data_IF_005289472691
#
_entry.id   IF_005289472691
#
_cell.length_a   1.000
_cell.length_b   1.000
_cell.length_c   1.000
_cell.angle_alpha   90.00
_cell.angle_beta   90.00
_cell.angle_gamma   90.00
#
_symmetry.space_group_name_H-M   'P 1'
#
loop_
_entity.id
_entity.type
_entity.pdbx_description
1 polymer ?
#
# COMPACT_ATOMS: atom_id res chain seq x y z
N UNK A 1 -3.59 29.17 -6.47
CA UNK A 1 -4.25 27.85 -5.92
C UNK A 1 -5.60 28.54 -7.21
N UNK A 2 -5.92 29.31 -7.70
CA UNK A 2 -6.95 28.74 -8.55
C UNK A 2 -6.91 28.14 -10.35
N UNK A 3 -5.61 28.11 -10.53
CA UNK A 3 -5.47 27.64 -11.66
C UNK A 3 -5.15 26.19 -12.07
N UNK A 4 -5.05 25.79 -10.59
CA UNK A 4 -5.02 24.02 -10.02
C UNK A 4 -6.71 23.62 -10.54
N UNK A 5 -7.33 24.72 -9.35
CA UNK A 5 -8.75 24.24 -9.80
C UNK A 5 -9.41 24.45 -11.08
N UNK A 6 -9.26 25.66 -11.76
CA UNK A 6 -9.83 25.21 -13.20
C UNK A 6 -9.21 24.23 -14.00
N UNK A 7 -7.62 23.47 -14.00
CA UNK A 7 -7.49 22.31 -14.79
C UNK A 7 -8.08 21.10 -14.21
N UNK A 8 -8.55 21.00 -12.61
CA UNK A 8 -9.25 20.01 -12.49
C UNK A 8 -10.93 19.78 -12.99
N UNK A 9 -12.04 21.32 -12.96
CA UNK A 9 -12.91 21.45 -13.55
C UNK A 9 -12.89 20.77 -15.19
N UNK A 10 -11.83 21.40 -15.71
CA UNK A 10 -11.67 20.52 -17.25
C UNK A 10 -11.13 19.65 -17.02
N UNK A 11 -10.34 18.61 -16.33
CA UNK A 11 -10.71 17.28 -16.34
C UNK A 11 -11.35 16.56 -15.88
N UNK A 12 -12.54 17.17 -14.89
CA UNK A 12 -13.82 16.49 -14.75
C UNK A 12 -15.17 16.61 -15.74
N UNK A 13 -14.78 17.75 -16.34
CA UNK A 13 -15.66 17.55 -17.28
C UNK A 13 -15.35 17.16 -18.94
N UNK A 14 -13.81 16.39 -19.03
CA UNK A 14 -13.75 15.72 -19.74
C UNK A 14 -14.27 14.12 -19.64
N UNK A 15 -13.83 13.77 -18.22
CA UNK A 15 -13.89 12.90 -17.17
C UNK A 15 -15.84 12.26 -17.41
N UNK A 16 -16.77 13.46 -16.96
CA UNK A 16 -18.04 13.14 -16.69
C UNK A 16 -18.77 14.72 -17.01
N UNK A 17 -18.90 14.36 -19.06
CA UNK A 17 -19.29 15.34 -19.45
C UNK A 17 -20.51 15.38 -19.53
N UNK A 18 -21.64 15.40 -18.58
CA UNK A 18 -22.74 15.99 -18.13
C UNK A 18 -22.78 16.51 -16.67
N UNK A 19 -21.84 16.78 -15.80
CA UNK A 19 -21.68 17.43 -14.79
C UNK A 19 -21.26 18.91 -14.73
N UNK A 20 -21.53 19.67 -13.88
CA UNK A 20 -21.58 21.19 -14.00
C UNK A 20 -20.24 21.47 -12.68
N UNK A 21 -18.77 22.32 -13.10
CA UNK A 21 -17.97 21.98 -12.24
C UNK A 21 -18.02 22.63 -10.93
N UNK A 22 -19.00 23.50 -11.46
CA UNK A 22 -19.06 24.76 -10.06
C UNK A 22 -20.11 23.86 -8.97
N UNK A 23 -21.03 22.91 -9.42
CA UNK A 23 -22.03 22.04 -8.45
C UNK A 23 -21.24 20.61 -7.84
N UNK A 24 -20.02 20.43 -8.39
CA UNK A 24 -19.18 19.44 -8.45
C UNK A 24 -18.52 19.51 -7.06
N UNK A 25 -17.86 20.35 -6.72
CA UNK A 25 -16.89 20.72 -5.59
C UNK A 25 -18.04 21.09 -3.90
N UNK A 26 -19.46 21.58 -4.22
CA UNK A 26 -20.22 21.84 -2.77
C UNK A 26 -20.98 20.90 -2.54
N UNK A 27 -21.99 20.28 -3.63
CA UNK A 27 -22.91 19.34 -3.47
C UNK A 27 -23.22 18.09 -3.88
N UNK A 28 -21.85 17.99 -4.43
CA UNK A 28 -21.55 16.76 -4.95
C UNK A 28 -21.21 15.17 -4.06
N UNK A 29 -22.06 14.34 -4.30
CA UNK A 29 -22.03 13.35 -3.32
C UNK A 29 -20.24 12.19 -3.72
N UNK A 30 -19.24 13.00 -3.23
CA UNK A 30 -18.15 12.38 -4.05
C UNK A 30 -17.79 10.88 -3.66
N UNK A 31 -18.53 10.23 -2.43
CA UNK A 31 -18.67 8.87 -1.67
C UNK A 31 -19.30 7.78 -3.65
N UNK A 32 -20.41 8.67 -4.22
CA UNK A 32 -20.75 7.68 -4.70
C UNK A 32 -20.03 8.16 -5.84
N UNK A 33 -19.55 9.18 -6.33
CA UNK A 33 -18.71 9.78 -8.21
C UNK A 33 -17.40 8.63 -7.84
N UNK A 34 -17.19 8.37 -6.68
CA UNK A 34 -15.79 7.33 -6.49
C UNK A 34 -15.96 6.16 -6.84
N UNK A 35 -17.18 5.66 -6.33
CA UNK A 35 -18.00 4.27 -6.39
C UNK A 35 -17.97 4.29 -8.18
N UNK A 36 -19.15 5.36 -8.27
CA UNK A 36 -19.48 4.94 -10.08
C UNK A 36 -18.44 5.12 -10.92
N UNK A 37 -17.05 5.83 -10.72
CA UNK A 37 -15.74 5.67 -11.38
C UNK A 37 -15.60 4.08 -11.35
N UNK A 38 -15.18 3.84 -10.68
CA UNK A 38 -14.26 2.47 -9.93
C UNK A 38 -15.59 1.43 -11.24
N UNK A 39 -16.52 1.63 -10.76
CA UNK A 39 -17.69 0.60 -11.20
C UNK A 39 -17.80 0.81 -13.03
N UNK A 40 -17.50 1.66 -13.35
CA UNK A 40 -17.43 1.73 -14.62
C UNK A 40 -16.40 1.67 -15.89
N UNK A 41 -15.32 1.72 -14.69
CA UNK A 41 -13.82 0.98 -14.81
C UNK A 41 -13.60 -0.12 -15.12
N UNK A 42 -14.13 -0.63 -13.92
CA UNK A 42 -14.38 -2.21 -14.61
C UNK A 42 -15.03 -2.72 -15.48
N UNK A 43 -16.44 -2.49 -15.51
CA UNK A 43 -17.10 -2.58 -16.67
C UNK A 43 -16.27 -2.37 -17.95
N UNK A 44 -15.37 -1.29 -18.42
CA UNK A 44 -14.76 -1.18 -19.15
C UNK A 44 -13.61 -1.95 -19.40
N UNK A 45 -12.98 -2.45 -18.12
CA UNK A 45 -11.49 -3.83 -18.18
C UNK A 45 -12.64 -5.12 -17.98
N UNK A 46 -13.31 -5.76 -19.12
CA UNK A 46 -13.79 -6.81 -19.51
C UNK A 46 -12.51 -8.04 -19.02
N UNK A 47 -12.78 -8.93 -18.54
CA UNK A 47 -12.42 -10.43 -17.51
C UNK A 47 -11.30 -10.01 -16.40
N UNK A 48 -11.94 -9.63 -15.12
CA UNK A 48 -11.08 -9.83 -14.02
C UNK A 48 -12.54 -9.98 -13.35
N UNK A 49 -12.66 -11.39 -12.23
CA UNK A 49 -13.61 -11.15 -11.53
C UNK A 49 -12.50 -11.22 -10.19
N UNK A 50 -12.68 -9.70 -9.71
CA UNK A 50 -11.89 -9.52 -8.36
C UNK A 50 -12.71 -8.75 -7.40
N UNK A 51 -13.44 -9.34 -6.22
CA UNK A 51 -14.19 -8.37 -5.26
C UNK A 51 -13.82 -7.11 -4.66
N UNK A 52 -13.78 -5.84 -6.12
CA UNK A 52 -13.01 -5.11 -6.39
C UNK A 52 -13.74 -3.49 -6.03
N UNK A 53 -14.60 -3.77 -5.25
CA UNK A 53 -15.45 -2.39 -5.03
C UNK A 53 -13.99 -1.87 -4.21
N UNK A 54 -14.59 0.15 -3.70
CA UNK A 54 -14.02 0.93 -3.02
C UNK A 54 -14.82 0.55 -1.72
N UNK A 55 -13.36 0.28 -0.81
CA UNK A 55 -13.19 -0.61 0.33
C UNK A 55 -13.38 0.54 1.33
N UNK A 56 -13.77 1.10 2.20
CA UNK A 56 -14.51 2.44 3.42
C UNK A 56 -13.87 1.46 4.66
N UNK A 57 -12.94 2.10 5.42
CA UNK A 57 -12.62 1.43 6.75
C UNK A 57 -12.61 2.99 7.81
N UNK A 58 -13.47 2.53 8.91
CA UNK A 58 -13.29 4.20 9.27
C UNK A 58 -12.87 3.77 10.93
N UNK A 59 -11.53 4.56 11.41
CA UNK A 59 -11.33 3.75 12.84
C UNK A 59 -12.16 4.30 13.86
N UNK A 60 -12.57 3.22 14.73
CA UNK A 60 -13.38 3.63 16.16
C UNK A 60 -12.49 4.45 17.02
N UNK A 61 -13.42 5.48 17.19
CA UNK A 61 -12.94 6.84 18.13
C UNK A 61 -14.48 7.33 18.53
N UNK A 62 -14.22 7.08 20.03
CA UNK A 62 -15.37 8.23 20.42
C UNK A 62 -15.42 9.45 20.22
N UNK A 63 -14.15 10.03 20.24
CA UNK A 63 -14.51 11.93 19.76
C UNK A 63 -13.55 11.92 18.30
N UNK A 64 -14.03 13.39 18.07
CA UNK A 64 -12.68 13.46 16.82
C UNK A 64 -11.44 13.85 17.40
N UNK A 65 -10.28 13.82 16.70
CA UNK A 65 -10.82 13.80 14.73
C UNK A 65 -11.17 12.41 14.61
N UNK A 66 -11.91 12.19 13.50
CA UNK A 66 -12.14 11.25 13.20
C UNK A 66 -11.20 10.95 11.84
N UNK A 67 -11.10 9.50 11.67
CA UNK A 67 -10.28 8.94 10.56
C UNK A 67 -10.76 7.84 9.97
N UNK A 68 -10.73 8.25 8.75
CA UNK A 68 -11.47 7.58 7.12
C UNK A 68 -10.49 7.16 6.62
N UNK A 69 -10.53 5.47 5.84
CA UNK A 69 -8.97 4.81 4.77
C UNK A 69 -10.27 4.71 4.16
N UNK A 70 -9.59 4.41 2.61
CA UNK A 70 -10.40 4.56 1.28
C UNK A 70 -9.16 3.74 0.21
N UNK A 71 -9.86 2.55 0.22
CA UNK A 71 -8.83 1.69 -0.30
C UNK A 71 -9.20 1.09 -1.26
N UNK A 72 -8.92 1.47 -2.95
CA UNK A 72 -9.54 1.31 -4.08
C UNK A 72 -8.94 -0.06 -4.48
N UNK A 73 -9.62 -0.06 -5.79
CA UNK A 73 -9.41 -1.73 -6.47
C UNK A 73 -7.75 -1.74 -6.96
N UNK A 74 -6.83 -2.50 -6.79
CA UNK A 74 -5.61 -2.34 -7.14
C UNK A 74 -4.68 -2.19 -5.62
N UNK A 75 -5.62 -1.96 -4.59
CA UNK A 75 -4.93 -1.93 -3.11
C UNK A 75 -4.34 -0.37 -2.94
N UNK A 76 -4.38 0.76 -3.95
CA UNK A 76 -3.79 1.94 -3.48
C UNK A 76 -5.08 2.35 -2.07
N UNK A 77 -4.43 3.11 -1.25
CA UNK A 77 -4.97 2.86 -0.12
C UNK A 77 -4.95 4.93 0.48
N UNK A 78 -5.99 5.28 0.47
CA UNK A 78 -5.88 6.96 0.49
C UNK A 78 -6.50 7.42 2.44
N UNK A 79 -6.66 8.29 3.18
CA UNK A 79 -7.30 8.75 4.00
C UNK A 79 -7.74 10.28 4.24
N UNK A 80 -8.52 10.97 5.00
CA UNK A 80 -8.82 11.85 5.31
C UNK A 80 -7.36 12.47 5.58
N UNK A 81 -7.52 13.79 5.24
CA UNK A 81 -5.74 14.74 5.65
C UNK A 81 -6.30 15.71 6.98
N UNK A 82 -7.71 16.11 6.15
CA UNK A 82 -8.09 17.12 7.49
C UNK A 82 -8.49 16.55 8.63
N UNK A 83 -8.75 17.76 10.01
CA UNK A 83 -9.03 17.37 10.86
C UNK A 83 -10.62 17.97 11.06
N UNK A 84 -11.46 15.89 11.05
CA UNK A 84 -12.79 15.81 10.73
C UNK A 84 -13.61 15.64 12.28
N UNK A 85 -14.36 16.58 12.35
CA UNK A 85 -15.62 16.58 13.25
C UNK A 85 -16.14 15.86 13.13
N UNK A 86 -16.68 14.83 11.94
CA UNK A 86 -17.77 13.98 12.26
C UNK A 86 -17.28 12.62 11.10
N UNK A 87 -17.61 11.29 11.45
CA UNK A 87 -17.48 10.00 10.36
C UNK A 87 -17.78 10.38 9.47
N UNK A 88 -18.68 10.85 8.97
CA UNK A 88 -19.11 11.40 7.40
C UNK A 88 -18.36 12.15 6.27
N UNK A 89 -18.13 13.44 7.32
CA UNK A 89 -16.47 14.54 6.73
C UNK A 89 -15.49 13.33 6.65
N UNK A 90 -15.13 12.78 7.41
CA UNK A 90 -13.36 12.00 7.23
C UNK A 90 -13.65 11.43 6.63
N UNK A 91 -15.19 10.36 5.71
CA UNK A 91 -15.35 9.67 4.85
C UNK A 91 -15.55 10.16 3.18
N UNK A 92 -16.01 11.33 3.61
CA UNK A 92 -15.84 12.41 2.58
C UNK A 92 -14.83 12.79 2.02
N UNK A 93 -13.99 13.47 3.15
CA UNK A 93 -12.73 13.92 2.91
C UNK A 93 -11.73 13.03 2.27
N UNK A 94 -11.72 11.45 2.61
CA UNK A 94 -10.68 10.59 1.78
C UNK A 94 -11.61 10.14 0.75
N UNK A 95 -12.43 9.99 0.54
CA UNK A 95 -13.33 9.91 -0.77
C UNK A 95 -12.44 10.67 -2.15
N UNK A 96 -12.77 12.64 -1.47
CA UNK A 96 -11.87 13.28 -2.54
C UNK A 96 -10.78 13.09 -2.86
N UNK A 97 -9.85 12.68 -2.02
CA UNK A 97 -8.36 12.56 -2.14
C UNK A 97 -8.59 11.16 -3.07
N UNK A 98 -9.13 10.29 -2.61
CA UNK A 98 -9.13 8.96 -3.28
C UNK A 98 -9.57 9.09 -5.26
N UNK A 99 -10.50 10.09 -5.13
CA UNK A 99 -11.50 10.83 -6.84
C UNK A 99 -10.36 11.27 -7.08
N UNK A 100 -9.61 11.97 -6.55
CA UNK A 100 -8.45 13.06 -7.15
C UNK A 100 -7.69 12.23 -7.79
N UNK A 101 -6.99 11.32 -6.93
CA UNK A 101 -5.56 9.89 -7.58
C UNK A 101 -6.76 9.67 -8.81
N UNK A 102 -7.45 8.91 -8.43
CA UNK A 102 -8.30 8.04 -9.50
C UNK A 102 -8.14 8.62 -10.91
N UNK A 103 -8.85 10.01 -11.13
CA UNK A 103 -9.21 10.99 -11.83
C UNK A 103 -7.19 11.02 -12.70
N UNK A 104 -6.81 11.87 -11.72
CA UNK A 104 -5.37 12.00 -12.40
C UNK A 104 -4.68 10.78 -12.85
N UNK A 105 -4.73 9.96 -12.62
CA UNK A 105 -4.12 8.62 -12.51
C UNK A 105 -4.70 8.24 -14.28
N UNK A 106 -5.92 8.58 -14.68
CA UNK A 106 -6.21 8.06 -16.48
C UNK A 106 -5.40 9.63 -17.11
N UNK A 107 -4.86 10.12 -17.05
CA UNK A 107 -4.30 11.10 -18.04
C UNK A 107 -2.61 10.44 -18.51
N UNK A 108 -2.81 10.76 -20.06
CA UNK A 108 -1.64 9.95 -20.83
C UNK A 108 -0.30 10.96 -19.71
N UNK A 109 -0.36 12.03 -19.43
CA UNK A 109 0.28 12.33 -18.71
C UNK A 109 1.02 11.93 -17.42
N UNK A 110 0.23 10.62 -17.05
CA UNK A 110 0.06 9.96 -15.70
C UNK A 110 1.09 7.90 -16.24
N UNK A 111 0.98 7.88 -17.00
CA UNK A 111 1.77 6.55 -17.81
C UNK A 111 3.25 7.41 -17.66
N UNK A 112 4.09 5.96 -17.58
CA UNK A 112 5.19 5.47 -17.45
C UNK A 112 5.90 5.54 -19.01
N UNK A 113 6.50 6.86 -19.06
CA UNK A 113 7.46 6.99 -20.93
C UNK A 113 8.45 7.44 -20.26
N UNK A 114 9.57 6.96 -21.63
CA UNK A 114 10.90 7.08 -21.61
C UNK A 114 11.61 8.49 -21.17
N UNK A 115 10.59 9.76 -21.35
CA UNK A 115 11.01 10.59 -20.67
C UNK A 115 11.26 10.76 -19.24
N UNK A 116 9.50 10.45 -18.70
CA UNK A 116 9.28 10.11 -17.64
C UNK A 116 10.79 9.26 -16.60
N UNK A 117 10.60 8.08 -16.83
CA UNK A 117 11.91 7.73 -16.94
C UNK A 117 13.70 8.24 -16.64
N UNK A 118 13.38 8.41 -17.76
CA UNK A 118 14.84 9.59 -17.85
C UNK A 118 15.08 10.35 -16.25
N UNK A 119 13.97 11.12 -16.52
CA UNK A 119 13.91 12.12 -15.46
C UNK A 119 13.90 11.65 -13.81
N UNK A 120 13.64 10.69 -14.19
CA UNK A 120 13.12 9.90 -12.64
C UNK A 120 14.23 9.14 -12.01
N UNK A 121 15.22 8.35 -13.30
CA UNK A 121 16.25 8.09 -12.85
C UNK A 121 17.49 9.17 -12.53
N UNK A 122 17.54 10.34 -13.41
CA UNK A 122 18.51 11.26 -13.37
C UNK A 122 17.81 11.82 -11.60
N UNK A 123 17.04 11.88 -11.21
CA UNK A 123 16.67 11.88 -9.95
C UNK A 123 17.26 11.23 -8.56
N UNK A 124 16.71 9.89 -8.82
CA UNK A 124 17.48 9.04 -8.26
C UNK A 124 18.94 8.80 -7.90
N UNK A 125 19.86 9.01 -9.11
CA UNK A 125 21.26 9.02 -9.33
C UNK A 125 21.56 10.12 -8.45
N UNK A 126 20.78 11.56 -8.54
CA UNK A 126 21.12 12.40 -7.54
C UNK A 126 20.43 12.47 -6.14
N UNK A 127 19.92 12.01 -5.69
CA UNK A 127 19.45 11.41 -4.29
C UNK A 127 20.81 10.11 -3.55
N UNK A 128 21.22 9.42 -4.30
CA UNK A 128 21.92 8.26 -4.00
C UNK A 128 23.32 8.80 -3.94
N UNK A 129 23.64 9.74 -4.71
CA UNK A 129 25.17 10.27 -4.51
C UNK A 129 26.17 9.51 -5.56
N UNK A 130 25.02 8.56 -6.44
CA UNK A 130 25.66 7.74 -7.16
C UNK A 130 26.44 7.87 -8.64
N UNK A 131 26.47 7.45 -9.86
CA UNK A 131 27.09 8.07 -11.07
C UNK A 131 25.81 7.58 -12.15
N UNK A 132 25.62 8.23 -13.39
CA UNK A 132 24.41 7.44 -14.40
C UNK A 132 25.02 6.39 -14.65
N UNK A 133 26.76 5.73 -14.76
CA UNK A 133 27.08 4.49 -15.40
C UNK A 133 26.03 3.68 -14.72
N UNK A 134 25.77 4.11 -13.13
CA UNK A 134 25.01 2.91 -12.25
C UNK A 134 23.49 2.39 -13.02
N UNK A 135 22.79 3.43 -13.65
CA UNK A 135 21.91 3.20 -14.04
C UNK A 135 22.01 2.15 -15.14
N UNK A 136 23.39 2.20 -15.89
CA UNK A 136 22.94 1.22 -16.73
C UNK A 136 23.08 -0.50 -16.51
N UNK A 137 23.95 -0.47 -15.41
CA UNK A 137 23.85 -1.86 -14.75
C UNK A 137 22.88 -2.15 -13.61
N UNK A 138 21.71 -3.27 -14.13
CA UNK A 138 20.70 -4.25 -13.51
C UNK A 138 21.70 -4.36 -11.98
N UNK A 139 22.62 -4.44 -11.69
CA UNK A 139 23.22 -5.17 -10.36
C UNK A 139 23.44 -3.91 -9.36
N UNK A 140 23.10 -2.74 -9.79
CA UNK A 140 22.75 -1.49 -8.78
C UNK A 140 21.56 -0.87 -8.52
N UNK A 141 21.39 -0.12 -7.24
CA UNK A 141 20.10 -0.17 -7.19
C UNK A 141 19.28 0.91 -8.36
N UNK A 142 20.05 1.59 -8.83
CA UNK A 142 19.65 2.36 -9.62
C UNK A 142 19.36 2.01 -10.65
N UNK A 143 20.28 0.90 -11.43
CA UNK A 143 19.93 0.14 -12.59
C UNK A 143 18.80 -0.80 -12.35
N UNK A 144 18.67 -1.12 -11.30
CA UNK A 144 17.20 -1.94 -10.96
C UNK A 144 15.66 -1.27 -10.93
N UNK A 145 15.93 0.17 -10.33
CA UNK A 145 15.26 0.69 -10.54
C UNK A 145 14.36 0.99 -11.81
N UNK A 146 15.66 1.72 -12.90
CA UNK A 146 15.64 1.69 -14.39
C UNK A 146 15.14 0.49 -15.04
N UNK A 147 15.76 -0.60 -14.74
CA UNK A 147 14.75 -1.61 -14.90
C UNK A 147 13.07 -1.98 -14.88
N UNK A 148 13.11 -2.15 -14.09
CA UNK A 148 11.61 -2.11 -13.26
C UNK A 148 10.67 -0.82 -13.90
N UNK A 149 11.30 0.68 -14.09
CA UNK A 149 10.33 1.01 -14.96
C UNK A 149 10.28 1.34 -16.70
N UNK A 150 11.42 0.22 -17.24
CA UNK A 150 11.19 -0.02 -18.61
C UNK A 150 10.68 -0.95 -19.28
N UNK A 151 10.56 -1.66 -17.73
CA UNK A 151 9.55 -3.37 -17.99
C UNK A 151 7.82 -2.81 -17.71
N UNK A 152 7.74 -1.69 -17.56
CA UNK A 152 6.26 -1.04 -16.82
C UNK A 152 5.93 0.52 -17.82
N UNK A 153 6.46 0.54 -18.37
CA UNK A 153 6.06 1.53 -20.13
C UNK A 153 5.00 1.60 -20.29
N UNK A 154 4.25 2.38 -20.45
CA UNK A 154 2.87 2.82 -20.82
C UNK A 154 2.03 2.56 -19.49
N UNK A 155 2.13 1.48 -18.73
CA UNK A 155 1.85 1.51 -17.30
C UNK A 155 1.11 3.01 -16.56
N UNK A 156 0.44 2.63 -15.88
CA UNK A 156 -0.21 4.50 -14.81
C UNK A 156 0.79 4.38 -13.57
N UNK A 157 0.75 5.57 -13.25
CA UNK A 157 1.83 5.20 -11.81
C UNK A 157 0.91 4.36 -10.71
N UNK A 158 -0.39 4.38 -11.10
CA UNK A 158 -0.76 3.54 -9.57
C UNK A 158 -0.77 2.20 -9.71
N UNK A 159 -0.36 1.44 -11.02
CA UNK A 159 -0.14 -0.14 -11.59
C UNK A 159 1.27 -0.12 -10.70
N UNK A 160 2.68 0.77 -11.24
CA UNK A 160 3.75 0.93 -11.15
C UNK A 160 3.65 0.72 -9.52
N UNK A 161 3.03 1.75 -8.25
CA UNK A 161 2.88 1.86 -7.66
C UNK A 161 2.72 0.19 -6.38
N UNK A 162 2.00 -0.56 -6.77
CA UNK A 162 1.71 -1.89 -5.92
C UNK A 162 3.03 -2.53 -6.26
N UNK A 163 3.83 -2.32 -7.36
CA UNK A 163 5.10 -3.14 -7.03
C UNK A 163 6.20 -2.46 -6.46
N UNK A 164 6.36 -0.94 -6.87
CA UNK A 164 7.41 -0.32 -5.57
C UNK A 164 6.66 -0.55 -4.16
N UNK A 165 5.29 -0.61 -3.57
CA UNK A 165 5.12 -1.25 -2.22
C UNK A 165 5.54 -2.51 -1.93
N UNK A 166 5.69 -3.76 -2.93
CA UNK A 166 6.06 -5.05 -2.49
C UNK A 166 7.30 -5.32 -2.30
N UNK A 167 8.39 -4.43 -3.47
CA UNK A 167 9.90 -4.20 -2.99
C UNK A 167 10.13 -3.69 -1.92
N UNK A 168 9.11 -2.30 -1.56
CA UNK A 168 9.53 -1.75 0.04
C UNK A 168 8.98 -2.19 0.81
N UNK A 169 8.32 -3.60 0.97
CA UNK A 169 7.83 -4.09 1.57
C UNK A 169 9.12 -5.41 2.01
N UNK A 170 9.51 -6.16 1.01
CA UNK A 170 10.70 -6.90 1.18
C UNK A 170 11.85 -6.30 1.33
N UNK A 171 11.98 -5.14 1.35
CA UNK A 171 13.12 -4.38 2.02
C UNK A 171 13.06 -4.37 3.08
N UNK A 172 11.91 -3.61 3.41
CA UNK A 172 11.60 -3.29 4.92
C UNK A 172 11.93 -4.90 6.41
N UNK A 173 11.16 -5.79 5.45
CA UNK A 173 11.09 -7.30 6.49
C UNK A 173 12.58 -7.30 6.34
N UNK A 174 13.39 -7.74 5.43
CA UNK A 174 14.60 -8.20 4.74
C UNK A 174 14.81 -9.07 4.08
N UNK A 175 14.00 -9.71 3.14
CA UNK A 175 13.59 -10.78 2.65
C UNK A 175 14.94 -10.09 1.55
N UNK A 176 14.71 -9.36 1.02
CA UNK A 176 15.18 -8.78 -0.06
C UNK A 176 17.02 -8.63 -0.31
N UNK A 177 17.26 -9.10 1.57
CA UNK A 177 18.80 -9.30 2.32
C UNK A 177 19.07 -10.57 2.35
N UNK A 178 18.14 -11.64 2.15
CA UNK A 178 18.57 -12.80 2.06
C UNK A 178 18.12 -13.26 0.86
N UNK A 179 17.44 -12.71 -0.04
CA UNK A 179 17.56 -13.35 -1.28
C UNK A 179 18.85 -12.95 -1.88
N UNK A 180 19.98 -11.60 -1.58
CA UNK A 180 21.00 -11.27 -2.63
C UNK A 180 21.91 -11.98 -1.47
N UNK A 181 21.81 -12.70 -0.61
CA UNK A 181 23.14 -13.55 0.09
C UNK A 181 22.89 -15.01 -0.40
N UNK A 182 21.91 -15.49 -1.18
CA UNK A 182 21.04 -16.66 -1.80
C UNK A 182 21.40 -16.38 -3.24
N UNK A 183 22.37 -15.48 -3.44
CA UNK A 183 23.10 -15.28 -4.83
C UNK A 183 21.68 -15.04 -6.14
N UNK A 184 20.55 -14.74 -5.80
CA UNK A 184 19.33 -14.25 -6.42
C UNK A 184 20.13 -13.28 -7.31
N UNK A 185 20.13 -13.10 -8.45
CA UNK A 185 20.34 -11.81 -9.55
C UNK A 185 18.89 -10.52 -9.36
N UNK A 186 19.27 -9.18 -9.03
CA UNK A 186 17.73 -8.18 -8.97
C UNK A 186 16.93 -8.39 -9.73
N UNK A 187 17.30 -8.75 -11.55
CA UNK A 187 16.15 -9.07 -12.72
C UNK A 187 15.50 -10.00 -12.42
N UNK A 188 15.87 -11.46 -11.79
CA UNK A 188 15.15 -12.29 -10.96
C UNK A 188 14.53 -11.99 -10.46
N UNK A 189 14.57 -11.33 -9.17
CA UNK A 189 13.57 -10.83 -8.20
C UNK A 189 12.57 -10.46 -8.59
N UNK A 190 12.83 -9.10 -9.28
CA UNK A 190 12.09 -8.29 -10.10
C UNK A 190 10.89 -9.04 -10.96
N UNK A 191 11.29 -9.87 -12.16
CA UNK A 191 10.65 -10.68 -13.23
C UNK A 191 9.71 -11.59 -12.00
N UNK A 192 10.14 -12.37 -10.80
CA UNK A 192 9.51 -12.89 -10.07
C UNK A 192 8.14 -12.40 -9.19
N UNK A 193 8.51 -10.98 -8.96
CA UNK A 193 7.45 -10.38 -7.87
C UNK A 193 6.38 -9.61 -8.45
N UNK A 194 7.02 -9.01 -9.95
CA UNK A 194 6.26 -8.63 -10.84
C UNK A 194 4.77 -9.10 -11.35
N UNK A 195 4.66 -10.29 -11.29
CA UNK A 195 3.74 -11.66 -11.29
C UNK A 195 2.61 -11.77 -10.27
N UNK A 196 3.05 -11.13 -8.95
CA UNK A 196 2.33 -11.06 -7.59
C UNK A 196 1.79 -10.21 -7.18
N UNK A 197 0.68 -9.59 -6.61
CA UNK A 197 0.23 -8.92 -6.08
C UNK A 197 -0.06 -9.20 -4.84
N UNK A 198 -0.32 -8.04 -3.86
CA UNK A 198 -0.01 -7.52 -2.67
C UNK A 198 -1.05 -8.64 -1.57
N UNK A 199 -1.02 -10.10 -1.70
CA UNK A 199 -2.10 -10.58 -1.53
C UNK A 199 -1.94 -11.27 0.30
N UNK A 200 -3.19 -12.23 0.84
CA UNK A 200 -3.04 -12.52 2.03
C UNK A 200 -2.01 -13.87 2.40
N UNK A 201 -1.52 -14.39 1.26
CA UNK A 201 -0.30 -15.10 1.41
C UNK A 201 1.19 -14.62 1.42
N UNK A 202 1.32 -13.19 0.81
CA UNK A 202 2.27 -12.53 1.18
C UNK A 202 2.39 -12.08 2.41
N UNK A 203 1.29 -11.68 2.89
CA UNK A 203 1.10 -11.12 4.07
C UNK A 203 1.58 -12.14 4.88
N UNK A 204 1.53 -13.41 5.27
CA UNK A 204 1.21 -14.38 6.45
C UNK A 204 3.07 -14.80 6.37
N UNK A 205 3.82 -14.79 4.71
CA UNK A 205 5.23 -15.21 4.42
C UNK A 205 5.56 -14.14 5.82
N UNK A 206 5.33 -12.77 5.31
CA UNK A 206 5.87 -12.10 5.61
C UNK A 206 6.16 -11.64 7.40
N UNK A 207 5.06 -12.27 7.68
CA UNK A 207 4.10 -12.30 9.33
C UNK A 207 5.33 -13.06 9.87
N UNK A 208 5.33 -14.75 9.26
CA UNK A 208 6.39 -15.62 9.53
C UNK A 208 7.76 -14.92 10.20
N UNK A 209 8.37 -14.24 8.87
CA UNK A 209 9.56 -13.50 9.01
C UNK A 209 9.87 -12.63 10.45
N UNK A 210 9.00 -12.06 10.44
CA UNK A 210 8.74 -11.49 11.47
C UNK A 210 8.51 -12.04 13.09
N UNK A 211 7.87 -12.87 12.81
CA UNK A 211 8.29 -13.89 14.29
C UNK A 211 9.35 -14.26 14.66
N UNK A 212 9.97 -14.91 13.63
CA UNK A 212 11.47 -15.77 13.73
C UNK A 212 12.51 -14.35 14.19
N UNK A 213 12.06 -12.75 14.07
CA UNK A 213 12.82 -11.68 14.36
C UNK A 213 12.04 -11.53 15.93
N UNK A 214 11.50 -11.61 15.96
CA UNK A 214 10.89 -11.98 17.62
C UNK A 214 11.64 -12.67 18.65
N UNK A 215 11.96 -13.85 17.87
CA UNK A 215 12.44 -14.85 18.82
C UNK A 215 14.07 -14.04 19.12
N UNK A 216 14.30 -14.15 18.44
CA UNK A 216 15.83 -13.08 18.42
C UNK A 216 15.91 -11.99 19.46
N UNK A 217 14.98 -11.17 18.62
CA UNK A 217 14.93 -9.84 19.39
C UNK A 217 13.23 -9.71 19.75
N UNK A 218 13.09 -9.93 21.61
CA UNK A 218 12.05 -10.04 21.93
C UNK A 218 11.33 -8.74 21.80
N UNK A 219 10.11 -8.40 21.67
CA UNK A 219 9.33 -6.61 21.46
C UNK A 219 10.02 -6.42 19.89
N UNK A 220 10.28 -6.18 19.45
CA UNK A 220 10.67 -5.73 18.11
C UNK A 220 9.48 -5.48 16.82
N UNK A 221 8.67 -7.09 17.19
CA UNK A 221 7.61 -6.29 16.36
C UNK A 221 6.61 -5.59 17.19
N UNK A 222 6.28 -5.61 18.49
CA UNK A 222 5.22 -4.36 18.94
C UNK A 222 6.29 -2.74 18.96
N UNK A 223 7.58 -2.76 18.51
CA UNK A 223 8.21 -1.73 18.26
C UNK A 223 8.13 -1.28 16.73
N UNK A 224 8.05 -1.97 16.09
CA UNK A 224 8.23 -1.76 14.54
C UNK A 224 6.50 -1.52 14.67
N UNK A 225 5.84 -1.85 15.05
CA UNK A 225 4.19 -1.27 14.65
C UNK A 225 4.02 -0.45 15.87
N UNK A 226 4.25 0.26 16.59
CA UNK A 226 3.97 1.47 16.98
C UNK A 226 4.82 2.72 15.46
N UNK A 227 5.49 2.27 15.05
CA UNK A 227 6.63 3.29 14.05
C UNK A 227 5.67 2.98 12.84
N UNK A 228 5.10 1.92 13.00
CA UNK A 228 4.09 1.39 11.56
C UNK A 228 3.00 2.83 11.70
N UNK A 229 2.53 2.82 12.81
CA UNK A 229 0.73 3.70 13.27
C UNK A 229 1.32 5.29 13.06
N UNK A 230 2.40 5.11 13.37
CA UNK A 230 3.14 6.67 13.64
C UNK A 230 3.18 7.56 12.29
N UNK A 231 3.84 6.23 11.71
CA UNK A 231 4.05 6.78 9.94
C UNK A 231 3.09 7.08 9.28
N UNK A 232 1.82 6.06 9.53
CA UNK A 232 0.65 6.06 8.57
C UNK A 232 0.24 7.42 8.80
N UNK A 233 0.15 7.95 10.40
CA UNK A 233 -0.49 9.10 10.43
C UNK A 233 -0.10 10.35 9.93
N UNK A 234 1.16 10.37 10.06
CA UNK A 234 2.26 11.60 9.28
C UNK A 234 2.07 11.77 7.99
N UNK A 235 2.23 10.09 7.30
CA UNK A 235 1.89 10.32 5.87
C UNK A 235 0.07 10.52 5.26
N UNK A 236 -0.79 10.33 6.22
CA UNK A 236 -2.36 10.72 5.97
C UNK A 236 -2.31 12.12 6.17
N UNK A 237 -2.06 12.60 7.00
CA UNK A 237 -2.07 13.80 7.51
C UNK A 237 -1.07 14.59 6.25
N UNK A 238 -0.10 14.12 5.46
CA UNK A 238 0.33 14.89 4.77
C UNK A 238 -0.44 14.61 3.05
N UNK A 239 -1.29 14.09 3.12
CA UNK A 239 -2.02 13.33 1.87
C UNK A 239 -1.56 12.52 0.77
N UNK A 240 -0.60 11.65 1.39
CA UNK A 240 0.31 10.59 0.91
C UNK A 240 -0.29 9.43 0.30
N UNK A 241 -0.04 8.61 -0.39
CA UNK A 241 -0.76 6.97 -0.50
C UNK A 241 -0.28 6.46 0.43
N UNK A 242 -0.72 5.84 1.09
CA UNK A 242 -0.74 5.14 2.10
C UNK A 242 -1.11 3.20 2.34
N UNK A 243 -0.76 2.82 1.71
CA UNK A 243 -0.82 1.22 1.20
C UNK A 243 0.26 0.60 2.08
N UNK A 244 1.45 1.30 1.64
CA UNK A 244 3.19 0.92 2.21
C UNK A 244 2.53 1.03 3.83
N UNK A 245 1.83 1.72 4.38
CA UNK A 245 2.20 1.81 5.92
C UNK A 245 1.07 0.83 6.61
N UNK A 246 -0.01 1.02 5.95
CA UNK A 246 -1.65 0.10 6.23
C UNK A 246 -0.60 -1.44 6.66
N UNK A 247 0.11 -1.75 5.00
CA UNK A 247 0.50 -3.30 5.08
C UNK A 247 1.59 -3.63 6.06
N UNK A 248 2.44 -2.33 6.28
CA UNK A 248 3.24 -3.03 7.20
C UNK A 248 2.26 -2.86 9.01
N UNK A 249 1.29 -2.41 9.05
CA UNK A 249 0.46 -2.38 10.18
C UNK A 249 -0.03 -4.08 10.06
N UNK A 250 -0.87 -4.35 8.88
CA UNK A 250 -1.08 -5.62 8.98
C UNK A 250 -0.58 -6.39 9.13
N UNK A 251 0.80 -6.74 8.28
CA UNK A 251 1.47 -7.75 8.83
C UNK A 251 2.28 -7.99 9.92
N UNK A 252 2.18 -7.02 10.12
CA UNK A 252 3.08 -6.91 12.02
C UNK A 252 1.56 -7.66 12.83
N UNK A 253 0.61 -7.06 12.65
CA UNK A 253 -0.86 -7.38 13.71
C UNK A 253 -0.91 -8.98 13.48
N UNK A 254 -1.08 -9.60 12.10
CA UNK A 254 -1.08 -10.48 11.70
C UNK A 254 0.01 -11.51 12.94
N UNK A 255 1.09 -11.32 12.92
CA UNK A 255 2.40 -11.26 13.39
C UNK A 255 2.25 -11.62 15.14
N UNK A 256 1.87 -10.44 15.35
CA UNK A 256 1.30 -10.42 16.67
C UNK A 256 0.15 -11.52 17.09
N UNK A 257 -0.76 -11.54 16.44
CA UNK A 257 -2.15 -12.47 16.15
C UNK A 257 -1.72 -13.96 16.44
N UNK A 258 -0.82 -14.19 15.48
CA UNK A 258 -0.37 -15.84 15.65
C UNK A 258 0.73 -15.84 16.97
N UNK A 259 1.30 -15.32 17.50
CA UNK A 259 1.87 -15.35 18.38
C UNK A 259 1.06 -15.65 19.70
N UNK A 260 -0.08 -14.26 20.08
CA UNK A 260 -0.64 -14.64 21.31
C UNK A 260 -2.00 -16.02 20.87
N UNK A 261 -2.01 -16.02 19.86
CA UNK A 261 -3.09 -17.19 19.30
C UNK A 261 -2.30 -18.18 19.57
N UNK A 262 -1.07 -18.74 19.62
CA UNK A 262 -0.25 -19.92 20.07
C UNK A 262 -0.10 -20.07 21.17
N UNK A 263 -0.13 -18.86 22.02
CA UNK A 263 0.01 -18.85 23.51
C UNK A 263 -1.31 -19.18 24.35
N UNK A 264 -2.24 -19.13 23.78
CA UNK A 264 -3.49 -19.55 24.24
C UNK A 264 -4.21 -21.06 24.10
N UNK A 265 -3.34 -21.53 22.91
CA UNK A 265 -3.37 -22.71 22.65
C UNK A 265 -2.10 -23.30 23.36
N UNK A 266 -1.35 -23.22 23.70
CA UNK A 266 0.08 -23.91 24.09
C UNK A 266 -0.72 -23.88 26.19
N UNK A 267 -0.69 -22.71 26.73
CA UNK A 267 -1.78 -22.47 27.65
C UNK A 267 -2.60 -23.36 28.27
N UNK A 268 -3.62 -24.17 27.47
CA UNK A 268 -4.38 -24.80 27.30
C UNK A 268 -4.09 -25.83 27.59
N UNK A 269 -2.92 -26.80 28.13
CA UNK A 269 -2.46 -27.80 28.08
C UNK A 269 -1.92 -27.85 29.95
N UNK A 270 -3.07 -27.85 30.57
CA UNK A 270 -2.49 -28.53 31.72
C UNK A 270 -2.11 -30.45 31.92
N UNK A 271 -1.29 -30.35 32.39
CA UNK A 271 -1.39 -31.98 33.36
C UNK A 271 -2.17 -32.61 33.12
N UNK A 272 -2.33 -33.46 32.22
CA UNK A 272 -3.22 -34.95 32.42
C UNK A 272 -1.96 -36.29 31.67
N UNK A 273 -0.85 -35.82 32.63
CA UNK A 273 -0.05 -37.51 32.90
C UNK A 273 0.26 -37.41 34.20
N UNK A 274 -0.88 -37.79 35.06
CA UNK A 274 -0.58 -37.98 36.52
C UNK A 274 -0.57 -39.86 36.11
N UNK A 275 1.40 -39.81 36.46
CA UNK A 275 1.73 -41.27 36.60
C UNK A 275 0.17 -42.09 37.39
N UNK A 276 -0.29 -43.18 36.65
CA UNK A 276 -1.03 -44.61 37.50
C UNK A 276 0.51 -45.26 37.84
N UNK A 277 0.98 -45.55 38.99
CA UNK A 277 2.05 -46.04 39.53
C UNK A 277 1.83 -46.81 40.64
N UNK A 278 0.92 -47.35 41.80
CA UNK A 278 0.69 -47.68 42.93
C UNK A 278 0.94 -48.83 42.87
N UNK A 279 1.65 -49.76 42.54
CA UNK A 279 1.85 -51.44 43.86
C UNK A 279 2.75 -51.58 44.24
N UNK A 280 3.02 -52.31 45.16
CA UNK A 280 4.04 -53.01 46.25
C UNK A 280 3.63 -52.06 47.54
N UNK A 281 2.71 -52.22 47.92
CA UNK A 281 2.92 -53.34 49.87
C UNK A 281 1.67 -54.41 49.99
#
# INVERSE_FOLDING_TARGET
MDRTLDSLQLLVTQVLPQSDPNIIFKDLNVVALLQEFWENKEKRRAFFPSESLVAYESVPSPDPPFVCYVTLPGGSCFGNFQCCLSRAEARRDAAKVALLNSLFNELPSRRITKDFILKSVQEAVSSTSGNMHDAEDPSTSVGAYHYMLETNIGKTMMEFQELMIVFQLLHWNGSLKALRETKCSRQEVIAYYSQYSLDERMRSHMALDWIIKEEETPGIISQELQLALRELEESRKAGRELRFYKEKKEILSLALSHIYGDCITSSRIPDQMGLTLNGYH
#
